data_IF_510066399424
#
_entry.id   IF_510066399424
#
_cell.length_a   1.000
_cell.length_b   1.000
_cell.length_c   1.000
_cell.angle_alpha   90.00
_cell.angle_beta   90.00
_cell.angle_gamma   90.00
#
_symmetry.space_group_name_H-M   'P 1'
#
loop_
_entity.id
_entity.type
_entity.pdbx_description
1 polymer ?
#
# COMPACT_ATOMS: atom_id res chain seq x y z
N UNK A 1 2.24 -10.70 -1.09
CA UNK A 1 3.37 -9.50 -1.26
C UNK A 1 4.66 -10.21 -0.46
N UNK A 2 6.14 -9.48 -1.51
CA UNK A 2 7.08 -10.38 -1.32
C UNK A 2 7.94 -9.20 -0.83
N UNK A 3 8.56 -9.18 -0.12
CA UNK A 3 9.90 -8.75 0.39
C UNK A 3 10.19 -7.04 -0.65
N UNK A 4 10.52 -7.54 -1.85
CA UNK A 4 10.38 -7.08 -2.88
C UNK A 4 9.09 -5.87 -3.46
N UNK A 5 8.09 -6.31 -3.16
CA UNK A 5 6.71 -5.68 -2.76
C UNK A 5 6.99 -4.40 -2.33
N UNK A 6 7.43 -5.04 -0.66
CA UNK A 6 7.29 -3.64 0.33
C UNK A 6 8.39 -2.55 0.00
N UNK A 7 9.53 -3.23 -0.30
CA UNK A 7 10.15 -1.74 -0.31
C UNK A 7 10.15 -1.29 -2.08
N UNK A 8 9.17 -1.52 -2.89
CA UNK A 8 8.48 -0.94 -4.14
C UNK A 8 7.69 0.46 -3.70
N UNK A 9 6.61 -0.42 -2.67
CA UNK A 9 5.66 0.22 -2.19
C UNK A 9 6.34 1.36 -1.25
N UNK A 10 7.01 1.53 -0.52
CA UNK A 10 7.54 2.48 0.53
C UNK A 10 8.54 3.08 -0.43
N UNK A 11 9.37 3.01 -1.88
CA UNK A 11 9.82 3.81 -2.67
C UNK A 11 8.76 4.61 -3.76
N UNK A 12 7.93 4.22 -4.08
CA UNK A 12 6.80 5.11 -4.46
C UNK A 12 5.44 5.30 -3.49
N UNK A 13 5.31 5.34 -2.61
CA UNK A 13 4.90 6.34 -1.36
C UNK A 13 5.05 7.20 -1.45
N UNK A 14 6.35 7.88 -1.19
CA UNK A 14 6.31 9.49 -0.71
C UNK A 14 5.58 10.07 -2.20
N UNK A 15 5.54 9.82 -3.20
CA UNK A 15 5.11 10.33 -4.13
C UNK A 15 3.49 10.40 -4.30
N UNK A 16 3.25 9.46 -3.14
CA UNK A 16 1.14 9.16 -2.78
C UNK A 16 1.36 10.45 -2.05
N UNK A 17 1.88 10.43 -0.84
CA UNK A 17 1.56 11.40 0.30
C UNK A 17 1.38 12.67 -0.37
N UNK A 18 2.16 13.22 -0.90
CA UNK A 18 2.12 14.73 -1.67
C UNK A 18 0.98 14.70 -2.69
N UNK A 19 -0.13 13.58 -2.88
CA UNK A 19 -0.87 13.57 -3.66
C UNK A 19 -2.10 13.79 -2.93
N UNK A 20 -2.17 12.31 -2.27
CA UNK A 20 -3.63 11.80 -1.67
C UNK A 20 -3.61 11.64 -0.03
N UNK A 21 -4.85 12.16 0.82
CA UNK A 21 -4.37 11.72 2.25
C UNK A 21 -4.60 10.25 2.60
N UNK A 22 -3.89 9.72 3.18
CA UNK A 22 -3.92 7.83 3.80
C UNK A 22 -5.48 7.67 4.28
N UNK A 23 -6.07 8.66 5.03
CA UNK A 23 -7.54 8.47 5.23
C UNK A 23 -8.64 7.43 4.97
N UNK A 24 -7.81 7.77 3.08
CA UNK A 24 -9.22 6.62 2.91
C UNK A 24 -8.64 5.62 2.95
N UNK A 25 -7.63 4.74 2.47
CA UNK A 25 -7.20 3.73 2.94
C UNK A 25 -6.96 3.01 4.22
N UNK A 26 -7.05 4.31 5.46
CA UNK A 26 -7.61 3.74 6.91
C UNK A 26 -8.44 3.08 7.23
N UNK A 27 -9.64 4.12 6.25
CA UNK A 27 -10.80 3.94 6.48
C UNK A 27 -11.37 2.30 6.00
N UNK A 28 -10.89 2.01 4.54
CA UNK A 28 -11.10 1.03 3.81
C UNK A 28 -10.70 -0.61 4.68
N UNK A 29 -9.55 -0.15 5.04
CA UNK A 29 -8.66 -1.10 5.84
C UNK A 29 -9.76 -1.55 7.31
N UNK A 30 -10.64 -0.20 7.83
CA UNK A 30 -11.09 -0.91 9.14
C UNK A 30 -11.99 -1.27 8.62
N UNK A 31 -12.59 -1.05 7.52
CA UNK A 31 -14.14 -1.63 6.92
C UNK A 31 -14.04 -3.15 6.57
N UNK A 32 -12.81 -3.02 5.88
CA UNK A 32 -12.42 -4.33 5.72
C UNK A 32 -12.04 -6.03 6.78
N UNK A 33 -11.92 -5.26 8.26
CA UNK A 33 -11.61 -5.80 9.18
C UNK A 33 -9.81 -6.11 9.45
N UNK A 34 -9.28 -5.01 8.06
CA UNK A 34 -7.61 -5.69 8.38
C UNK A 34 -6.77 -4.50 9.46
N UNK A 35 -7.13 -3.30 10.57
CA UNK A 35 -6.78 -3.10 11.08
C UNK A 35 -8.45 -2.98 12.48
N UNK A 36 -7.96 -2.95 13.21
CA UNK A 36 -8.79 -2.75 14.60
C UNK A 36 -9.11 -1.08 15.16
N UNK A 37 -9.80 -0.55 15.58
CA UNK A 37 -10.86 0.16 16.06
C UNK A 37 -9.17 0.78 16.75
N UNK A 38 -8.37 0.14 17.67
CA UNK A 38 -7.08 0.88 17.86
C UNK A 38 -6.68 1.20 17.14
N UNK A 39 -5.87 0.30 16.51
CA UNK A 39 -4.99 0.57 15.34
C UNK A 39 -5.11 1.40 14.40
N UNK A 40 -6.20 1.64 14.22
CA UNK A 40 -6.65 3.15 13.12
C UNK A 40 -6.79 4.86 14.04
N UNK A 41 -7.22 4.20 15.75
CA UNK A 41 -7.03 5.44 15.98
C UNK A 41 -5.44 5.85 16.36
N UNK A 42 -4.47 4.82 16.35
CA UNK A 42 -3.26 4.94 16.72
C UNK A 42 -2.64 5.58 15.58
N UNK A 43 -3.20 5.27 14.13
CA UNK A 43 -2.48 5.80 12.85
C UNK A 43 -2.70 7.51 13.23
N UNK A 44 -4.47 7.45 13.02
CA UNK A 44 -4.98 9.05 12.67
C UNK A 44 -4.33 10.02 13.86
N UNK A 45 -3.86 9.35 15.10
CA UNK A 45 -2.88 10.06 16.54
C UNK A 45 -2.31 10.62 15.97
N UNK A 46 -1.17 10.57 14.87
CA UNK A 46 -0.26 10.79 14.18
C UNK A 46 -0.44 11.70 14.31
N UNK A 47 -1.25 12.26 13.57
CA UNK A 47 -1.68 14.00 12.20
C UNK A 47 -0.15 14.06 11.45
N UNK A 48 0.33 12.98 11.23
CA UNK A 48 1.59 13.15 10.09
C UNK A 48 1.73 12.17 8.81
N UNK A 49 1.19 12.41 7.53
CA UNK A 49 0.96 11.50 6.59
C UNK A 49 2.02 10.29 6.61
N UNK A 50 3.24 10.96 6.58
CA UNK A 50 4.20 9.98 6.53
C UNK A 50 4.34 9.21 7.37
N UNK A 51 4.17 9.43 9.03
CA UNK A 51 3.86 8.46 10.22
C UNK A 51 2.93 7.97 9.92
N UNK A 52 1.62 8.44 9.56
CA UNK A 52 0.58 7.47 9.34
C UNK A 52 0.35 6.27 8.68
N UNK A 53 1.13 6.52 7.16
CA UNK A 53 1.45 5.64 6.41
C UNK A 53 2.57 4.74 7.14
N UNK A 54 3.42 4.79 7.04
CA UNK A 54 5.21 4.23 7.91
C UNK A 54 4.24 3.27 8.96
N UNK A 55 3.17 3.64 9.84
CA UNK A 55 2.58 2.79 10.90
C UNK A 55 1.82 2.06 10.14
N UNK A 56 0.87 2.00 9.51
CA UNK A 56 -0.14 1.23 8.50
C UNK A 56 0.76 -0.06 7.81
N UNK A 57 1.86 0.45 6.91
CA UNK A 57 2.66 -0.54 6.44
C UNK A 57 3.36 -1.46 7.44
N UNK A 58 3.95 -1.29 8.84
CA UNK A 58 4.42 -1.54 9.86
C UNK A 58 2.98 -2.46 10.05
N UNK A 59 2.06 -2.22 10.53
CA UNK A 59 0.92 -3.07 10.41
C UNK A 59 0.48 -4.54 9.40
N UNK A 60 0.53 -4.15 8.12
CA UNK A 60 0.18 -4.76 7.27
C UNK A 60 1.21 -5.69 6.83
N UNK A 61 3.14 -5.16 7.33
CA UNK A 61 3.49 -6.58 7.35
C UNK A 61 3.87 -7.38 8.27
N UNK A 62 3.26 -7.61 9.13
CA UNK A 62 2.92 -8.41 10.23
C UNK A 62 1.58 -9.52 9.53
N UNK A 63 0.62 -8.58 8.52
CA UNK A 63 -0.41 -9.27 8.28
C UNK A 63 -0.50 -9.43 6.54
N UNK A 64 0.31 -10.49 5.85
CA UNK A 64 0.74 -10.17 4.60
C UNK A 64 -0.48 -11.05 3.76
N UNK A 65 -1.16 -12.10 4.85
CA UNK A 65 -2.40 -12.25 3.89
C UNK A 65 -3.68 -11.11 3.99
N UNK A 66 -3.39 -10.14 4.42
CA UNK A 66 -4.57 -8.92 4.40
C UNK A 66 -3.77 -7.66 3.25
N UNK A 67 -2.13 -7.79 2.67
CA UNK A 67 -1.92 -7.15 1.61
C UNK A 67 -3.16 -6.51 0.53
N UNK A 68 -3.62 -7.79 0.07
CA UNK A 68 -4.50 -7.96 -0.83
C UNK A 68 -5.59 -6.25 -0.81
N UNK A 69 -6.24 -5.85 0.46
CA UNK A 69 -7.32 -5.37 0.86
C UNK A 69 -6.37 -4.17 0.54
N UNK A 70 -5.15 -3.70 0.87
CA UNK A 70 -4.52 -2.49 1.17
C UNK A 70 -4.32 -2.10 -0.70
N UNK A 71 -4.33 -3.39 -1.29
CA UNK A 71 -3.97 -2.73 -3.02
C UNK A 71 -5.38 -2.39 -3.05
N UNK A 72 -6.24 -3.58 -2.89
CA UNK A 72 -8.11 -2.86 -3.20
C UNK A 72 -7.75 -1.40 -2.44
N UNK A 73 -7.84 -1.38 -1.52
CA UNK A 73 -7.88 0.40 -1.33
C UNK A 73 -7.80 1.32 -2.17
N UNK A 74 -6.11 1.25 -2.43
CA UNK A 74 -5.43 1.82 -3.67
C UNK A 74 -5.89 1.59 -4.94
N UNK A 75 -6.89 0.59 -5.19
CA UNK A 75 -7.52 0.85 -6.58
C UNK A 75 -8.88 1.27 -6.74
N UNK A 76 -9.19 1.41 -5.30
CA UNK A 76 -10.68 1.81 -5.34
C UNK A 76 -10.73 3.72 -5.47
N UNK A 77 -9.52 4.21 -5.17
CA UNK A 77 -9.15 5.64 -5.93
C UNK A 77 -8.44 5.37 -7.26
N UNK A 78 -9.25 6.52 -8.21
CA UNK A 78 -8.40 6.69 -9.12
C UNK A 78 -7.13 7.16 -9.52
N UNK A 79 -6.49 7.78 -8.45
CA UNK A 79 -5.41 8.37 -8.37
C UNK A 79 -4.48 7.22 -7.85
N UNK A 80 -4.68 6.76 -6.62
CA UNK A 80 -4.63 5.51 -6.14
C UNK A 80 -4.10 4.32 -7.28
N UNK A 81 -4.63 4.40 -8.49
CA UNK A 81 -5.11 3.17 -8.91
C UNK A 81 -3.99 2.91 -10.12
N UNK A 82 -3.40 4.23 -10.89
CA UNK A 82 -2.04 4.16 -11.24
C UNK A 82 -1.24 4.09 -10.16
N UNK A 83 -0.76 3.76 -9.13
CA UNK A 83 0.27 3.56 -8.61
C UNK A 83 -0.15 1.96 -8.18
N UNK A 84 -1.38 1.22 -7.83
CA UNK A 84 -1.58 -0.12 -7.86
C UNK A 84 -1.00 -0.76 -9.03
N UNK A 85 -1.26 -0.14 -10.25
CA UNK A 85 -1.13 -0.40 -11.33
C UNK A 85 0.52 -0.46 -11.44
N UNK A 86 0.86 0.88 -11.11
CA UNK A 86 2.36 0.87 -11.27
C UNK A 86 3.03 -0.18 -10.23
N UNK A 87 2.64 -0.79 -8.93
CA UNK A 87 3.35 -1.64 -8.40
C UNK A 87 3.21 -3.35 -8.86
N UNK A 88 1.85 -3.40 -9.58
CA UNK A 88 1.38 -4.52 -9.69
C UNK A 88 2.30 -4.56 -11.72
N UNK A 89 2.24 -3.96 -12.37
CA UNK A 89 2.36 -3.42 -14.02
C UNK A 89 4.36 -4.27 -13.86
N UNK A 90 4.61 -4.00 -13.14
CA UNK A 90 6.33 -4.45 -12.77
C UNK A 90 6.50 -6.36 -12.27
N UNK A 91 5.46 -6.60 -11.78
CA UNK A 91 5.22 -8.06 -11.99
C UNK A 91 5.35 -8.61 -13.78
N UNK A 92 5.24 -7.81 -14.74
CA UNK A 92 5.21 -8.10 -15.98
C UNK A 92 5.96 -7.72 -17.03
N UNK A 93 6.99 -6.73 -16.66
CA UNK A 93 8.70 -6.36 -16.76
C UNK A 93 9.53 -7.29 -16.62
N UNK A 94 9.57 -8.17 -15.62
CA UNK A 94 10.27 -9.83 -15.05
C UNK A 94 9.86 -10.15 -16.07
N UNK A 95 10.37 -9.60 -17.99
CA UNK A 95 10.58 -10.54 -18.68
C UNK A 95 11.61 -11.43 -18.94
N UNK A 96 11.53 -13.35 -18.27
CA UNK A 96 12.65 -13.80 -18.75
C UNK A 96 13.03 -13.86 -20.12
N UNK A 97 13.05 -12.75 -20.79
CA UNK A 97 13.13 -13.32 -22.68
C UNK A 97 14.66 -13.02 -22.49
N UNK A 98 15.92 -13.28 -21.99
CA UNK A 98 16.94 -14.13 -22.39
C UNK A 98 16.75 -15.86 -22.36
N UNK A 99 16.43 -15.68 -23.78
CA UNK A 99 17.18 -16.81 -25.13
C UNK A 99 16.87 -17.28 -25.87
N UNK A 100 17.75 -17.54 -26.54
CA UNK A 100 17.53 -18.11 -28.01
C UNK A 100 17.42 -17.31 -29.67
N UNK A 101 18.17 -16.99 -30.17
CA UNK A 101 19.40 -17.39 -30.97
C UNK A 101 20.24 -16.44 -31.04
#
# INVERSE_FOLDING_TARGET
>A
MNASDWEKLQRNWKELLEINPVCHIINHLFQEDVITLSEKKSIEKLKVFDKEMRKLLHLLKEKPEKCKHFLDALKADPVDKLIADKILETESKSDPSLRTK
#
